data_IF_746345580545
#
_entry.id   IF_746345580545
#
_cell.length_a   1.000
_cell.length_b   1.000
_cell.length_c   1.000
_cell.angle_alpha   90.00
_cell.angle_beta   90.00
_cell.angle_gamma   90.00
#
_symmetry.space_group_name_H-M   'P 1'
#
loop_
_entity.id
_entity.type
_entity.pdbx_description
1 polymer ?
#
# COMPACT_ATOMS: atom_id res chain seq x y z
N UNK A 1 -8.47 2.01 46.77
CA UNK A 1 -7.47 2.07 46.40
C UNK A 1 -7.17 0.75 45.34
N UNK A 2 -8.29 0.37 45.09
CA UNK A 2 -8.58 -0.78 44.27
C UNK A 2 -9.15 -0.63 42.54
N UNK A 3 -9.95 0.56 42.65
CA UNK A 3 -10.60 1.24 41.46
C UNK A 3 -9.43 1.71 40.49
N UNK A 4 -8.15 1.86 41.20
CA UNK A 4 -7.16 2.63 40.21
C UNK A 4 -6.34 1.33 39.13
N UNK A 5 -6.38 0.51 39.27
CA UNK A 5 -5.88 -0.70 39.27
C UNK A 5 -6.65 -1.46 37.52
N UNK A 6 -7.61 -0.99 37.96
CA UNK A 6 -9.33 -1.80 36.65
C UNK A 6 -9.23 -0.92 35.71
N UNK A 7 -8.61 0.38 35.76
CA UNK A 7 -8.66 1.69 34.76
C UNK A 7 -6.91 1.76 33.94
N UNK A 8 -6.31 1.26 34.39
CA UNK A 8 -4.66 1.17 34.03
C UNK A 8 -4.79 -0.13 32.94
N UNK A 9 -5.43 -1.47 33.53
CA UNK A 9 -5.33 -2.32 32.22
C UNK A 9 -6.41 -2.35 30.88
N UNK A 10 -7.36 -1.99 31.41
CA UNK A 10 -8.18 -1.25 30.45
C UNK A 10 -7.89 -0.28 29.36
N UNK A 11 -6.85 0.58 29.60
CA UNK A 11 -6.00 1.83 28.63
C UNK A 11 -4.97 1.01 27.95
N UNK A 12 -4.67 -0.35 28.19
CA UNK A 12 -3.44 -0.89 27.68
C UNK A 12 -3.80 -1.92 26.72
N UNK A 13 -5.51 -2.30 26.56
CA UNK A 13 -6.15 -2.98 25.87
C UNK A 13 -6.66 -2.34 23.91
N UNK A 14 -6.29 -1.09 24.23
CA UNK A 14 -6.66 -0.08 23.62
C UNK A 14 -5.71 0.03 22.03
N UNK A 15 -5.72 -1.01 21.52
CA UNK A 15 -5.15 -1.48 20.19
C UNK A 15 -3.61 -0.18 19.86
N UNK A 16 -2.63 -1.31 20.21
CA UNK A 16 -1.52 -0.90 19.38
C UNK A 16 -2.16 -1.23 17.99
N UNK A 17 -2.58 -0.25 17.22
CA UNK A 17 -2.99 -0.12 15.72
C UNK A 17 -1.87 -0.42 14.84
N UNK A 18 -1.76 -1.44 14.46
CA UNK A 18 -0.48 -2.04 13.87
C UNK A 18 -0.38 -1.24 12.50
N UNK A 19 0.55 -0.48 12.44
CA UNK A 19 0.92 0.59 11.08
C UNK A 19 2.07 -0.36 11.12
N UNK A 20 1.37 -1.70 10.10
CA UNK A 20 2.49 -2.87 9.75
C UNK A 20 3.13 -1.56 8.55
N UNK A 21 3.93 -1.66 7.97
CA UNK A 21 4.58 -0.48 6.70
C UNK A 21 4.51 -1.97 5.80
N UNK A 22 4.16 -2.26 5.05
CA UNK A 22 4.53 -3.32 4.13
C UNK A 22 4.56 -3.47 2.82
N UNK A 23 5.17 -4.22 2.10
CA UNK A 23 4.92 -3.76 0.86
C UNK A 23 4.09 -5.08 -0.13
N UNK A 24 3.23 -4.29 -1.05
CA UNK A 24 1.83 -5.57 -2.04
C UNK A 24 2.02 -4.89 -2.93
N UNK A 25 1.31 -5.90 -4.18
CA UNK A 25 1.12 -5.38 -5.56
C UNK A 25 -0.69 -5.20 -5.19
N UNK A 26 -1.12 -4.73 -6.19
CA UNK A 26 -2.40 -4.53 -6.09
C UNK A 26 -2.66 -5.30 -7.38
N UNK A 27 -3.64 -6.21 -6.65
CA UNK A 27 -4.66 -7.01 -7.97
C UNK A 27 -5.44 -6.70 -8.54
N UNK A 28 -6.49 -5.61 -7.77
CA UNK A 28 -7.86 -5.81 -8.04
C UNK A 28 -7.91 -4.01 -7.39
N UNK A 29 -9.10 -3.35 -8.58
CA UNK A 29 -9.50 -1.54 -8.21
C UNK A 29 -11.21 -1.80 -8.32
N UNK A 30 -11.73 -1.41 -7.45
CA UNK A 30 -13.38 -1.68 -8.10
C UNK A 30 -13.97 -0.47 -7.28
N UNK A 31 -14.93 0.15 -7.56
CA UNK A 31 -15.63 1.29 -7.05
C UNK A 31 -17.06 0.56 -6.81
N UNK A 32 -16.94 0.65 -5.46
CA UNK A 32 -18.66 -0.42 -4.71
C UNK A 32 -19.13 0.78 -4.26
N UNK A 33 -20.47 0.90 -4.86
CA UNK A 33 -21.96 2.00 -4.37
C UNK A 33 -20.89 3.65 -3.87
N UNK A 34 -19.69 3.97 -4.90
CA UNK A 34 -19.14 5.18 -4.38
C UNK A 34 -17.57 5.23 -4.21
N UNK A 35 -17.50 4.30 -3.23
CA UNK A 35 -16.31 3.95 -2.34
C UNK A 35 -15.47 3.14 -3.19
N UNK A 36 -14.30 3.61 -3.96
CA UNK A 36 -12.83 2.90 -4.07
C UNK A 36 -12.48 1.87 -3.30
N UNK A 37 -12.32 0.63 -3.43
CA UNK A 37 -11.78 -0.26 -3.09
C UNK A 37 -10.57 -1.06 -3.64
N UNK A 38 -9.91 -1.43 -3.47
CA UNK A 38 -7.99 -2.03 -4.12
C UNK A 38 -8.02 -3.06 -2.93
N UNK A 39 -7.53 -4.83 -3.85
CA UNK A 39 -7.18 -5.86 -3.49
C UNK A 39 -5.49 -5.47 -3.70
N UNK A 40 -4.75 -6.02 -2.02
CA UNK A 40 -3.69 -5.75 -1.72
C UNK A 40 -2.92 -6.95 -1.94
N UNK A 41 -2.05 -7.96 -2.74
CA UNK A 41 -1.26 -9.27 -2.02
C UNK A 41 -0.08 -8.86 -1.56
N UNK A 42 0.09 -8.95 -0.38
CA UNK A 42 1.44 -8.94 0.06
C UNK A 42 2.57 -9.35 -0.59
N UNK A 43 3.69 -8.87 -0.74
CA UNK A 43 4.97 -9.17 -0.76
C UNK A 43 6.42 -8.68 -0.08
N UNK A 44 7.36 -9.77 -0.67
CA UNK A 44 8.40 -8.90 -0.30
C UNK A 44 9.45 -8.57 -1.16
N UNK A 45 9.80 -7.67 -1.25
CA UNK A 45 10.62 -6.90 -2.18
C UNK A 45 12.60 -7.18 -1.60
N UNK A 46 13.07 -7.44 -1.94
CA UNK A 46 14.53 -7.54 -2.07
C UNK A 46 15.46 -6.67 -2.80
N UNK A 47 16.73 -5.92 -3.06
CA UNK A 47 17.47 -5.76 -3.95
C UNK A 47 18.10 -6.86 -4.53
N UNK A 48 18.06 -6.63 -5.61
CA UNK A 48 19.01 -7.73 -5.83
C UNK A 48 20.44 -7.08 -6.71
N UNK A 49 20.96 -7.52 -7.47
CA UNK A 49 22.40 -7.38 -8.31
C UNK A 49 21.86 -7.26 -9.66
N UNK A 50 21.69 -6.18 -10.38
CA UNK A 50 21.66 -6.16 -11.88
C UNK A 50 22.00 -6.76 -12.93
N UNK A 51 22.90 -7.49 -12.69
CA UNK A 51 23.73 -8.69 -13.30
C UNK A 51 22.91 -9.64 -13.48
N UNK A 52 22.04 -9.99 -12.14
CA UNK A 52 21.08 -11.20 -12.19
C UNK A 52 19.66 -10.56 -11.96
N UNK A 53 19.55 -9.30 -11.89
CA UNK A 53 18.07 -9.18 -12.21
C UNK A 53 17.95 -7.68 -12.46
N UNK A 54 17.77 -7.11 -13.85
CA UNK A 54 17.19 -6.48 -14.71
C UNK A 54 16.78 -5.65 -14.18
N UNK A 55 15.80 -5.97 -13.27
CA UNK A 55 15.07 -4.49 -12.53
C UNK A 55 15.38 -4.21 -11.35
N UNK A 56 16.56 -4.63 -11.32
CA UNK A 56 17.12 -4.04 -9.88
C UNK A 56 16.78 -5.00 -8.34
N UNK A 57 15.54 -5.22 -8.26
CA UNK A 57 14.91 -5.73 -7.51
C UNK A 57 13.81 -7.02 -7.55
N UNK A 58 13.91 -8.14 -6.61
CA UNK A 58 13.11 -9.43 -6.97
C UNK A 58 11.58 -8.88 -5.73
N UNK A 59 10.63 -9.68 -6.65
CA UNK A 59 9.78 -9.57 -5.72
C UNK A 59 9.03 -10.79 -5.79
N UNK A 60 8.65 -11.48 -4.14
CA UNK A 60 8.67 -12.51 -4.03
C UNK A 60 7.52 -12.76 -2.84
N UNK A 61 6.60 -13.71 -3.48
CA UNK A 61 5.30 -13.49 -2.63
C UNK A 61 5.43 -15.44 -2.44
N UNK A 62 5.88 -15.98 -0.85
CA UNK A 62 5.73 -17.15 -0.67
C UNK A 62 4.55 -17.47 -0.22
N UNK A 63 3.55 -16.38 0.62
CA UNK A 63 2.67 -16.38 0.65
C UNK A 63 1.55 -15.92 0.95
N UNK A 64 0.45 -16.08 -0.11
CA UNK A 64 -0.25 -14.75 -0.64
C UNK A 64 -1.53 -14.15 0.35
N UNK A 65 -1.29 -12.88 0.77
CA UNK A 65 -1.72 -12.61 1.77
C UNK A 65 -3.20 -11.84 0.97
N UNK A 66 -3.78 -11.74 0.09
CA UNK A 66 -4.76 -10.98 -0.32
C UNK A 66 -5.89 -10.43 1.04
N UNK A 67 -5.76 -9.14 1.15
CA UNK A 67 -6.63 -8.17 1.83
C UNK A 67 -7.19 -6.72 0.73
N UNK A 68 -8.73 -7.09 0.97
CA UNK A 68 -9.51 -5.77 0.56
C UNK A 68 -9.52 -4.77 1.80
N UNK A 69 -9.04 -3.51 0.79
CA UNK A 69 -9.19 -2.08 1.68
C UNK A 69 -9.82 -1.25 1.02
N UNK A 70 -10.44 -0.14 1.82
CA UNK A 70 -10.90 1.29 0.92
C UNK A 70 -10.04 2.40 1.23
N UNK A 71 -10.71 3.09 -0.04
CA UNK A 71 -10.18 4.51 -0.01
C UNK A 71 -10.72 5.35 1.21
N UNK A 72 -10.17 6.64 1.49
CA UNK A 72 -10.93 7.61 1.90
C UNK A 72 -10.31 8.97 1.39
N UNK A 73 -11.60 10.25 1.31
CA UNK A 73 -10.76 11.19 1.06
C UNK A 73 -9.38 12.00 1.82
N UNK A 74 -9.24 10.79 2.47
CA UNK A 74 -7.98 11.59 3.20
C UNK A 74 -6.39 10.30 3.28
N UNK A 75 -6.71 9.29 2.29
CA UNK A 75 -5.86 8.76 2.02
C UNK A 75 -4.48 9.22 0.83
N UNK A 76 -3.51 9.39 1.08
CA UNK A 76 -2.25 9.80 0.36
C UNK A 76 -1.51 8.80 -1.02
N UNK A 77 -1.85 9.08 -1.96
CA UNK A 77 -1.00 8.24 -3.01
C UNK A 77 0.10 9.11 -3.81
N UNK A 78 0.99 8.42 -3.65
CA UNK A 78 2.41 8.82 -4.04
C UNK A 78 3.34 7.88 -5.22
N UNK A 79 3.27 8.64 -6.52
CA UNK A 79 3.43 7.89 -7.54
C UNK A 79 4.75 8.47 -7.82
N UNK A 80 5.93 7.94 -7.99
CA UNK A 80 7.38 8.25 -8.19
C UNK A 80 7.90 8.11 -9.55
N UNK A 81 8.02 9.91 -10.07
CA UNK A 81 8.14 10.31 -11.35
C UNK A 81 9.36 9.99 -12.05
N UNK A 82 10.31 10.35 -10.68
CA UNK A 82 11.61 10.07 -11.71
C UNK A 82 12.50 10.32 -10.32
N UNK A 83 13.87 10.00 -10.30
CA UNK A 83 15.11 9.89 -9.25
C UNK A 83 14.50 10.66 -7.96
N UNK A 84 13.81 10.34 -6.79
CA UNK A 84 12.83 11.35 -5.86
C UNK A 84 12.06 12.29 -6.00
N UNK A 85 11.64 12.58 -7.36
CA UNK A 85 10.07 13.31 -7.53
C UNK A 85 9.00 12.54 -7.32
N UNK A 86 8.16 12.92 -6.33
CA UNK A 86 6.72 12.36 -6.16
C UNK A 86 5.81 13.06 -6.70
N UNK A 87 4.44 12.56 -6.96
CA UNK A 87 3.58 13.02 -7.67
C UNK A 87 2.53 12.36 -6.71
N UNK A 88 1.75 13.88 -6.11
CA UNK A 88 0.30 13.11 -5.33
C UNK A 88 -0.84 12.73 -6.22
N UNK A 89 -0.67 11.40 -6.58
CA UNK A 89 -2.31 11.22 -7.18
C UNK A 89 -3.16 10.86 -7.01
N UNK A 90 -4.75 11.07 -7.45
CA UNK A 90 -5.99 10.49 -7.41
C UNK A 90 -6.10 9.02 -7.41
N UNK A 91 -6.96 8.01 -6.57
CA UNK A 91 -7.36 6.81 -7.26
C UNK A 91 -7.74 6.86 -8.67
N UNK A 92 -8.59 7.95 -9.31
CA UNK A 92 -8.65 7.34 -10.53
C UNK A 92 -7.39 7.44 -11.13
N UNK A 93 -6.55 8.05 -11.13
CA UNK A 93 -4.97 8.34 -12.24
C UNK A 93 -4.27 7.13 -11.24
N UNK A 94 -3.83 6.75 -10.39
CA UNK A 94 -3.40 4.94 -10.08
C UNK A 94 -4.06 4.18 -10.72
N UNK A 95 -5.25 3.86 -11.18
CA UNK A 95 -5.92 3.15 -12.04
C UNK A 95 -5.67 3.07 -13.57
N UNK A 96 -5.56 4.50 -14.11
CA UNK A 96 -5.28 4.56 -15.26
C UNK A 96 -3.83 4.52 -15.22
N UNK A 97 -2.85 4.68 -14.72
CA UNK A 97 -1.59 4.32 -14.66
C UNK A 97 -0.94 2.28 -14.64
N UNK A 98 -2.08 1.97 -13.50
CA UNK A 98 -2.02 0.55 -13.40
C UNK A 98 -2.32 -0.31 -14.82
N UNK A 99 -3.40 0.46 -15.48
CA UNK A 99 -3.76 -0.36 -16.82
C UNK A 99 -3.11 0.20 -17.51
N UNK A 100 -2.01 0.64 -17.47
CA UNK A 100 -0.91 0.98 -18.81
C UNK A 100 -1.30 1.86 -19.86
N UNK A 101 -1.90 2.97 -19.44
CA UNK A 101 -2.25 4.23 -20.12
C UNK A 101 -1.63 4.96 -19.92
N UNK A 102 -1.19 6.02 -20.99
CA UNK A 102 0.16 6.75 -21.35
C UNK A 102 -0.02 7.76 -19.92
N UNK A 103 0.07 8.09 -18.98
CA UNK A 103 0.05 8.90 -17.91
C UNK A 103 1.16 9.69 -17.33
N UNK A 104 2.01 9.58 -18.32
CA UNK A 104 3.27 10.14 -18.42
C UNK A 104 4.38 9.75 -17.28
N UNK A 105 4.32 8.42 -16.54
CA UNK A 105 5.31 7.77 -15.55
C UNK A 105 5.43 6.74 -16.00
N UNK A 106 6.26 5.52 -15.73
CA UNK A 106 6.03 4.11 -15.68
C UNK A 106 5.41 3.53 -14.37
N UNK A 107 4.54 2.79 -14.49
CA UNK A 107 4.30 1.43 -13.41
C UNK A 107 3.36 0.78 -14.00
N UNK A 108 2.93 -0.58 -13.08
CA UNK A 108 2.32 -1.16 -14.07
C UNK A 108 1.59 -2.03 -13.10
N UNK A 109 0.79 -3.74 -12.93
CA UNK A 109 0.68 -4.40 -11.89
C UNK A 109 1.37 -5.10 -11.73
N UNK A 110 2.76 -5.29 -11.91
CA UNK A 110 3.52 -5.84 -11.24
C UNK A 110 4.63 -4.43 -10.11
N UNK A 111 4.14 -3.65 -10.39
CA UNK A 111 4.51 -2.76 -9.70
C UNK A 111 4.59 -2.68 -8.23
N UNK A 112 5.68 -3.15 -7.04
CA UNK A 112 5.22 -3.05 -5.49
C UNK A 112 5.26 -1.44 -4.84
N UNK A 113 3.91 -1.48 -3.89
CA UNK A 113 3.76 -0.10 -3.29
C UNK A 113 4.16 -0.43 -1.89
N UNK A 114 4.82 0.47 -1.34
CA UNK A 114 4.60 0.75 0.11
C UNK A 114 3.39 1.05 0.87
N UNK A 115 2.60 0.14 1.40
CA UNK A 115 1.25 0.68 1.76
C UNK A 115 1.64 1.13 3.66
N UNK A 116 0.58 1.85 3.75
CA UNK A 116 0.51 2.31 4.98
C UNK A 116 -0.99 2.11 5.66
N UNK A 117 -1.79 0.85 5.78
CA UNK A 117 -3.19 0.80 6.40
C UNK A 117 -3.80 1.10 7.23
N UNK A 118 -4.83 1.39 7.68
CA UNK A 118 -5.58 0.96 9.05
C UNK A 118 -6.36 -0.40 8.95
N UNK A 119 -5.69 -1.38 9.58
CA UNK A 119 -6.29 -2.29 9.57
C UNK A 119 -7.65 -2.54 10.36
N UNK A 120 -7.66 -2.06 11.56
CA UNK A 120 -9.28 -2.20 11.73
C UNK A 120 -10.02 -1.36 11.36
N UNK A 121 -9.90 -0.74 10.46
CA UNK A 121 -11.47 0.33 9.84
C UNK A 121 -11.09 -0.21 8.12
N UNK A 122 -10.15 -1.02 7.99
CA UNK A 122 -9.54 -2.10 6.53
C UNK A 122 -9.55 -0.44 5.65
N UNK A 123 -8.73 0.76 6.09
CA UNK A 123 -8.92 1.87 5.23
C UNK A 123 -7.43 1.84 4.64
N UNK A 124 -7.12 2.57 3.31
CA UNK A 124 -5.86 2.61 3.00
C UNK A 124 -5.12 4.12 3.11
N UNK A 125 -4.59 4.26 3.72
CA UNK A 125 -3.95 5.37 4.65
C UNK A 125 -3.14 6.21 3.74
N UNK A 126 -1.82 5.84 3.38
CA UNK A 126 -0.76 6.01 2.19
C UNK A 126 -0.84 4.55 1.32
N UNK A 127 -0.19 5.43 0.11
CA UNK A 127 0.48 3.99 -1.04
C UNK A 127 1.66 5.44 -1.76
N UNK A 128 3.10 4.50 -1.42
CA UNK A 128 3.69 5.37 -1.93
C UNK A 128 4.80 3.83 -3.20
N UNK A 129 5.04 4.49 -4.19
CA UNK A 129 5.49 3.51 -5.22
C UNK A 129 7.18 4.12 -4.40
N UNK A 130 7.94 2.97 -4.70
CA UNK A 130 9.24 3.11 -3.86
C UNK A 130 10.09 3.09 -4.94
N UNK A 131 9.87 2.28 -6.38
CA UNK A 131 10.94 1.57 -7.32
C UNK A 131 10.24 2.40 -8.83
N UNK A 132 11.19 2.67 -9.12
CA UNK A 132 10.70 2.51 -10.67
C UNK A 132 10.50 1.48 -11.74
N UNK A 133 9.92 1.27 -12.73
CA UNK A 133 9.95 0.00 -13.13
C UNK A 133 11.40 0.11 -14.43
#
# INVERSE_FOLDING_TARGET
>A
MRILLALLVLALGVGLAQWQNRQALITDFRQMQGVWTVKLDYVEVKDCNRDDCPAGIEVSNQNPLIRTFRFTPSTKIWLLKNAGEYFQATPQQLIQGLGGRNFGWSFDKYTPFYIKVNEARREILELKQMYLP
#
